data_IF_813361984922
#
_entry.id   IF_813361984922
#
_cell.length_a   1.000
_cell.length_b   1.000
_cell.length_c   1.000
_cell.angle_alpha   90.00
_cell.angle_beta   90.00
_cell.angle_gamma   90.00
#
_symmetry.space_group_name_H-M   'P 1'
#
loop_
_entity.id
_entity.type
_entity.pdbx_description
1 polymer ?
#
# COMPACT_ATOMS: atom_id res chain seq x y z
N UNK A 1 -24.26 8.14 12.01
CA UNK A 1 -23.89 6.13 11.40
C UNK A 1 -23.11 6.31 10.50
N UNK A 2 -21.75 5.87 11.34
CA UNK A 2 -21.08 5.41 9.54
C UNK A 2 -21.94 4.51 8.85
N UNK A 3 -21.49 5.22 7.45
CA UNK A 3 -22.63 4.79 6.37
C UNK A 3 -21.52 3.32 5.81
N UNK A 4 -22.56 2.36 5.41
CA UNK A 4 -21.92 1.42 4.54
C UNK A 4 -20.64 0.71 4.91
N UNK A 5 -20.27 -0.66 3.96
CA UNK A 5 -19.25 -1.39 4.11
C UNK A 5 -18.25 -0.61 2.59
N UNK A 6 -17.16 -0.30 2.90
CA UNK A 6 -16.50 -0.18 2.04
C UNK A 6 -16.21 -1.02 0.62
N UNK A 7 -16.71 -0.39 -0.61
CA UNK A 7 -16.06 -1.19 -1.84
C UNK A 7 -14.84 -2.13 -1.78
N UNK A 8 -13.75 -0.84 -1.48
CA UNK A 8 -12.47 -1.05 -1.94
C UNK A 8 -11.76 -0.86 0.01
N UNK A 9 -10.75 -2.46 0.50
CA UNK A 9 -10.26 -2.00 1.27
C UNK A 9 -9.33 -0.74 1.57
N UNK A 10 -8.86 -0.16 2.69
CA UNK A 10 -7.24 0.88 3.16
C UNK A 10 -6.05 0.02 2.40
N UNK A 11 -6.20 -0.12 1.13
CA UNK A 11 -4.83 -0.39 0.32
C UNK A 11 -3.69 0.17 0.93
N UNK A 12 -3.72 1.74 0.92
CA UNK A 12 -2.60 2.99 1.07
C UNK A 12 -2.71 2.68 2.72
N UNK A 13 -3.43 2.96 3.42
CA UNK A 13 -3.12 2.87 4.90
C UNK A 13 -2.42 1.10 5.56
N UNK A 14 -2.67 0.20 4.54
CA UNK A 14 -1.73 -1.06 4.86
C UNK A 14 -0.57 -0.89 4.69
N UNK A 15 -0.34 -0.28 3.57
CA UNK A 15 1.47 0.42 3.60
C UNK A 15 1.88 1.34 4.21
N UNK A 16 1.15 1.96 4.52
CA UNK A 16 1.77 3.31 5.60
C UNK A 16 1.69 2.65 6.97
N UNK A 17 0.67 1.57 7.63
CA UNK A 17 0.62 1.39 8.80
C UNK A 17 2.10 0.05 8.83
N UNK A 18 2.63 -0.24 7.91
CA UNK A 18 3.94 -1.17 7.37
C UNK A 18 4.83 -0.85 7.36
N UNK A 19 5.33 0.62 6.91
CA UNK A 19 6.22 1.64 7.35
C UNK A 19 6.04 1.63 8.49
N UNK A 20 5.00 2.59 8.73
CA UNK A 20 5.19 3.04 10.52
C UNK A 20 5.54 1.56 11.66
N UNK A 21 5.16 0.53 11.60
CA UNK A 21 5.84 -0.49 12.25
C UNK A 21 7.58 -0.54 12.34
N UNK A 22 7.43 -0.82 10.89
CA UNK A 22 9.12 -0.57 10.65
C UNK A 22 10.02 0.57 11.43
N UNK A 23 9.27 1.72 11.23
CA UNK A 23 9.78 2.86 12.05
C UNK A 23 10.02 2.57 13.75
N UNK A 24 9.11 1.99 14.01
CA UNK A 24 9.21 1.63 15.36
C UNK A 24 10.34 0.66 15.89
N UNK A 25 10.62 -0.20 15.12
CA UNK A 25 12.14 -0.88 15.48
C UNK A 25 13.17 -0.16 14.73
N UNK A 26 13.29 1.09 14.71
CA UNK A 26 14.27 1.74 14.40
C UNK A 26 14.17 2.83 15.22
N UNK A 27 12.92 2.81 16.27
CA UNK A 27 12.82 4.05 17.41
C UNK A 27 12.11 5.76 16.95
N UNK A 28 11.84 5.54 15.65
CA UNK A 28 11.20 6.70 14.98
C UNK A 28 9.47 6.70 14.45
N UNK A 29 8.57 6.10 15.39
CA UNK A 29 7.32 5.98 15.40
C UNK A 29 6.91 7.70 15.26
N UNK A 30 7.39 8.36 16.59
CA UNK A 30 6.81 9.28 17.20
C UNK A 30 7.38 10.36 16.15
N UNK A 31 8.64 10.56 15.35
CA UNK A 31 9.08 11.09 14.81
C UNK A 31 8.23 11.15 13.70
N UNK A 32 7.78 10.10 12.96
CA UNK A 32 6.79 9.75 11.85
C UNK A 32 5.68 10.28 12.13
N UNK A 33 4.73 9.76 13.32
CA UNK A 33 3.79 10.82 13.18
C UNK A 33 3.54 12.37 13.74
N UNK A 34 4.58 12.51 13.94
CA UNK A 34 4.82 14.40 14.37
C UNK A 34 5.14 14.70 12.70
N UNK A 35 5.89 14.36 11.83
CA UNK A 35 6.09 14.78 10.17
C UNK A 35 4.93 14.28 9.34
N UNK A 36 3.67 13.35 10.16
CA UNK A 36 2.83 13.37 9.11
C UNK A 36 1.48 14.32 9.19
N UNK A 37 1.97 15.42 8.25
CA UNK A 37 1.06 17.14 8.95
C UNK A 37 1.73 17.89 8.31
N UNK A 38 3.12 18.33 8.86
CA UNK A 38 4.07 19.28 9.05
C UNK A 38 4.86 18.61 8.01
N UNK A 39 5.01 19.16 6.29
CA UNK A 39 5.75 18.30 5.60
C UNK A 39 7.29 19.55 5.31
N UNK A 40 7.51 20.07 6.51
CA UNK A 40 8.68 21.24 6.34
C UNK A 40 9.25 20.55 7.80
N UNK A 41 8.47 19.77 8.53
CA UNK A 41 9.10 19.91 9.99
C UNK A 41 10.25 19.27 10.25
N UNK A 42 11.49 19.35 11.21
CA UNK A 42 12.38 19.23 11.43
C UNK A 42 12.24 17.55 11.78
N UNK A 43 10.61 17.16 12.16
CA UNK A 43 10.39 15.73 12.14
C UNK A 43 10.44 14.91 10.94
N UNK A 44 9.92 15.89 9.96
CA UNK A 44 10.13 15.21 8.72
C UNK A 44 11.27 15.28 7.65
N UNK A 45 12.23 16.34 8.17
CA UNK A 45 13.83 16.30 8.13
C UNK A 45 14.74 14.94 8.20
N UNK A 46 13.97 14.69 9.61
CA UNK A 46 14.52 13.22 10.77
C UNK A 46 14.24 12.06 10.01
N UNK A 47 12.63 12.36 9.41
CA UNK A 47 12.41 11.02 8.47
C UNK A 47 12.98 10.73 6.76
N UNK A 48 13.08 12.06 6.49
CA UNK A 48 13.69 12.03 5.35
C UNK A 48 15.02 11.27 5.14
N UNK A 49 15.89 12.28 6.10
CA UNK A 49 17.36 11.35 6.70
C UNK A 49 17.79 9.71 6.69
N UNK A 50 16.30 9.33 7.62
CA UNK A 50 16.51 7.97 7.45
C UNK A 50 15.81 7.42 6.30
N UNK A 51 15.22 7.85 5.03
CA UNK A 51 14.41 7.21 4.32
C UNK A 51 14.57 7.94 3.21
N UNK A 52 15.45 8.37 2.53
CA UNK A 52 15.52 9.33 1.44
C UNK A 52 14.91 8.97 0.17
N UNK A 53 14.01 7.89 -0.08
CA UNK A 53 13.78 7.65 -1.04
C UNK A 53 12.49 6.91 -1.35
N UNK A 54 12.39 6.21 0.17
CA UNK A 54 11.21 5.73 0.38
C UNK A 54 9.75 6.54 0.70
N UNK A 55 10.05 7.18 1.47
CA UNK A 55 9.27 8.30 2.31
C UNK A 55 8.61 9.01 1.18
N UNK A 56 9.51 9.76 0.16
CA UNK A 56 8.83 10.41 -0.77
C UNK A 56 7.72 9.67 -1.94
N UNK A 57 7.98 8.25 -1.77
CA UNK A 57 6.82 7.62 -2.82
C UNK A 57 5.62 6.95 -1.91
N UNK A 58 5.53 6.93 -0.57
CA UNK A 58 4.79 7.03 -0.02
C UNK A 58 3.67 8.09 -0.18
N UNK A 59 4.59 9.29 0.35
CA UNK A 59 3.71 10.40 0.23
C UNK A 59 3.11 10.52 -1.22
N UNK A 60 3.76 10.17 -2.33
CA UNK A 60 3.30 10.37 -3.87
C UNK A 60 1.99 9.23 -3.77
N UNK A 61 1.69 7.66 -3.46
CA UNK A 61 1.38 6.96 -3.03
C UNK A 61 -0.36 7.11 -2.72
N UNK A 62 -0.27 8.21 -1.85
CA UNK A 62 -0.93 8.73 -0.72
C UNK A 62 -1.52 9.96 -1.54
N UNK A 63 -0.92 10.39 -2.17
CA UNK A 63 -1.65 12.17 -2.89
C UNK A 63 -2.21 11.59 -4.14
N UNK A 64 -2.45 10.05 -4.40
CA UNK A 64 -3.05 9.75 -5.93
C UNK A 64 -5.00 10.11 -5.74
N UNK A 65 -5.13 10.86 -6.40
CA UNK A 65 -6.47 10.89 -6.36
C UNK A 65 -7.60 9.70 -6.26
N UNK A 66 -7.32 8.24 -6.76
CA UNK A 66 -7.72 7.58 -6.90
C UNK A 66 -7.68 6.69 -5.96
N UNK A 67 -6.79 7.08 -4.98
CA UNK A 67 -6.70 6.70 -3.28
C UNK A 67 -7.53 7.48 -2.62
N UNK A 68 -8.13 8.61 -2.57
CA UNK A 68 -9.24 9.45 -1.98
C UNK A 68 -10.63 8.78 -2.67
N UNK A 69 -10.65 8.88 -3.65
CA UNK A 69 -11.94 7.68 -4.58
C UNK A 69 -12.83 6.38 -3.68
N UNK A 70 -11.13 5.17 -3.61
CA UNK A 70 -11.19 4.10 -2.53
C UNK A 70 -12.13 4.04 -1.38
N UNK A 71 -11.37 5.65 -0.78
CA UNK A 71 -11.93 5.65 0.40
C UNK A 71 -12.92 6.07 1.01
N UNK A 72 -13.95 6.83 -0.18
CA UNK A 72 -15.64 7.23 -0.04
C UNK A 72 -16.41 6.62 -1.02
N UNK A 73 -15.92 5.18 -1.58
CA UNK A 73 -16.09 4.17 -1.72
C UNK A 73 -17.34 3.49 -1.37
N UNK A 74 -18.68 3.25 -1.20
CA UNK A 74 -19.11 2.42 -0.31
C UNK A 74 -20.47 2.30 -0.16
N UNK A 75 -21.14 1.20 0.29
CA UNK A 75 -22.65 1.02 0.24
C UNK A 75 -23.34 2.17 1.15
N UNK A 76 -24.40 2.09 0.86
CA UNK A 76 -25.39 3.06 1.85
C UNK A 76 -26.00 1.76 2.82
N UNK A 77 -25.48 0.28 2.72
CA UNK A 77 -26.12 -0.50 3.75
C UNK A 77 -25.27 -0.26 5.35
N UNK A 78 -26.19 -0.65 6.31
CA UNK A 78 -25.65 -0.49 8.05
C UNK A 78 -24.55 -2.16 7.94
N UNK A 79 -23.52 -0.92 8.42
CA UNK A 79 -21.84 -1.54 8.77
C UNK A 79 -22.01 -2.72 9.36
N UNK A 80 -21.65 -3.99 8.86
CA UNK A 80 -21.62 -5.15 10.03
C UNK A 80 -20.01 -5.38 10.33
N UNK A 81 -20.05 -5.03 12.00
CA UNK A 81 -18.92 -4.89 12.28
C UNK A 81 -18.42 -6.34 12.47
N UNK A 82 -16.93 -6.44 11.96
CA UNK A 82 -16.42 -7.95 11.97
C UNK A 82 -16.79 -8.59 10.36
N UNK A 83 -17.26 -8.23 9.46
CA UNK A 83 -17.67 -8.93 8.39
C UNK A 83 -16.82 -9.80 7.62
N UNK A 84 -17.22 -10.81 7.41
CA UNK A 84 -16.05 -11.39 6.77
C UNK A 84 -15.05 -10.95 5.79
N UNK A 85 -15.25 -9.89 5.20
CA UNK A 85 -14.29 -9.37 3.99
C UNK A 85 -13.22 -8.72 5.00
N UNK A 86 -13.73 -7.57 5.59
CA UNK A 86 -12.89 -6.79 6.62
C UNK A 86 -11.82 -7.61 7.64
N UNK A 87 -12.72 -8.70 8.03
CA UNK A 87 -11.80 -9.77 8.98
C UNK A 87 -10.39 -10.46 7.77
N UNK A 88 -11.28 -10.94 6.70
CA UNK A 88 -9.71 -11.54 5.56
C UNK A 88 -8.78 -10.46 5.38
N UNK A 89 -9.39 -9.25 5.01
CA UNK A 89 -8.21 -8.06 4.83
C UNK A 89 -7.29 -7.72 5.59
N UNK A 90 -8.01 -7.62 7.20
CA UNK A 90 -7.03 -7.25 8.20
C UNK A 90 -5.89 -8.52 8.52
N UNK A 91 -6.07 -9.91 8.24
CA UNK A 91 -5.38 -10.75 8.50
C UNK A 91 -4.13 -10.83 7.55
N UNK A 92 -4.76 -10.48 6.01
CA UNK A 92 -3.68 -10.41 5.17
C UNK A 92 -2.86 -8.78 4.86
N UNK A 93 -3.17 -7.92 5.37
CA UNK A 93 -2.73 -6.56 5.84
C UNK A 93 -2.06 -6.98 7.18
N UNK A 94 -1.56 -7.75 8.11
CA UNK A 94 -1.21 -8.13 9.11
C UNK A 94 -0.15 -8.77 8.49
N UNK A 95 -0.17 -9.73 7.67
CA UNK A 95 0.95 -10.68 6.61
C UNK A 95 1.94 -9.56 5.73
N UNK A 96 1.24 -8.84 5.58
CA UNK A 96 1.78 -7.92 3.85
C UNK A 96 3.17 -7.10 5.24
N UNK A 97 2.57 -6.54 6.64
CA UNK A 97 3.24 -5.82 7.10
C UNK A 97 4.74 -6.48 7.82
N UNK A 98 4.10 -7.81 8.07
CA UNK A 98 5.53 -8.92 8.28
C UNK A 98 6.16 -8.84 7.28
N UNK A 99 5.95 -9.66 6.35
CA UNK A 99 6.95 -9.44 4.68
C UNK A 99 7.42 -8.17 4.57
N UNK A 100 6.54 -7.14 4.98
CA UNK A 100 7.61 -6.23 4.54
C UNK A 100 8.72 -5.53 5.21
N UNK A 101 8.40 -5.99 6.77
CA UNK A 101 9.49 -5.84 7.53
C UNK A 101 10.80 -7.14 7.60
N UNK A 102 10.17 -7.92 7.33
CA UNK A 102 11.68 -8.60 6.66
C UNK A 102 12.25 -8.41 5.88
N UNK A 103 11.70 -8.22 4.51
CA UNK A 103 12.19 -7.82 3.07
C UNK A 103 13.13 -6.73 3.25
N UNK A 104 12.59 -5.65 4.42
CA UNK A 104 13.28 -4.16 4.80
C UNK A 104 14.54 -4.83 5.60
N UNK A 105 14.54 -5.80 6.08
CA UNK A 105 15.54 -6.40 6.85
C UNK A 105 16.57 -7.33 6.09
N UNK A 106 16.17 -8.23 4.81
CA UNK A 106 17.08 -8.56 3.86
C UNK A 106 16.97 -10.01 4.36
N UNK A 107 16.09 -10.13 5.01
CA UNK A 107 15.73 -12.10 5.38
C UNK A 107 14.94 -12.49 3.96
N UNK A 108 15.73 -12.91 2.85
CA UNK A 108 14.74 -13.30 1.66
C UNK A 108 14.93 -14.86 1.72
N UNK A 109 14.74 -15.37 2.76
CA UNK A 109 13.87 -17.03 3.10
C UNK A 109 12.47 -16.53 3.76
N UNK A 110 11.91 -15.62 3.80
CA UNK A 110 11.27 -15.18 4.16
C UNK A 110 9.73 -15.34 2.95
N UNK A 111 8.77 -14.74 3.18
CA UNK A 111 7.68 -14.02 2.44
C UNK A 111 8.08 -12.78 1.49
N UNK A 112 7.72 -13.18 0.32
CA UNK A 112 7.85 -12.42 -0.64
C UNK A 112 6.91 -10.85 -0.20
N UNK A 113 7.21 -9.87 -0.31
CA UNK A 113 5.95 -8.82 0.34
C UNK A 113 5.52 -8.41 -1.09
N UNK A 114 5.60 -8.24 -2.42
CA UNK A 114 4.85 -8.58 -3.48
C UNK A 114 3.91 -9.81 -3.77
N UNK A 115 4.21 -10.89 -3.13
CA UNK A 115 3.31 -12.15 -3.36
C UNK A 115 2.04 -11.92 -2.54
N UNK A 116 2.51 -11.43 -1.15
CA UNK A 116 0.97 -10.76 -0.38
C UNK A 116 0.73 -9.94 -0.48
N UNK A 117 1.26 -9.22 -0.96
CA UNK A 117 0.42 -7.84 -1.65
C UNK A 117 -0.59 -8.12 -2.68
N UNK A 118 -0.13 -9.08 -3.75
CA UNK A 118 -0.89 -9.71 -4.88
C UNK A 118 -2.51 -10.41 -4.43
N UNK A 119 -2.29 -11.25 -3.07
CA UNK A 119 -3.27 -12.30 -2.60
C UNK A 119 -3.97 -10.95 -1.18
N UNK A 120 -3.23 -10.08 -0.65
CA UNK A 120 -4.43 -8.74 -0.76
C UNK A 120 -5.24 -7.97 -1.31
N UNK A 121 -4.38 -7.60 -2.79
CA UNK A 121 -5.42 -7.17 -3.72
C UNK A 121 -6.56 -8.00 -4.32
N UNK A 122 -6.30 -9.17 -3.80
CA UNK A 122 -7.55 -10.24 -4.77
C UNK A 122 -8.56 -10.60 -3.57
N UNK A 123 -7.87 -10.06 -2.29
CA UNK A 123 -9.05 -10.38 -1.65
C UNK A 123 -9.82 -8.93 -0.75
N UNK A 124 -9.24 -7.89 -1.12
CA UNK A 124 -9.37 -6.27 -0.74
C UNK A 124 -10.87 -5.77 -1.52
N UNK A 125 -11.72 -6.32 -2.25
CA UNK A 125 -12.37 -5.71 -2.58
C UNK A 125 -13.88 -6.75 -2.29
N UNK A 126 -14.53 -5.73 -1.97
CA UNK A 126 -15.74 -6.42 -0.96
C UNK A 126 -17.14 -6.30 -2.59
N UNK A 127 -17.45 -7.76 -2.99
CA UNK A 127 -17.98 -7.37 -4.20
C UNK A 127 -19.77 -7.46 -4.20
N UNK A 128 -19.88 -7.99 -2.97
CA UNK A 128 -21.76 -7.27 -2.44
C UNK A 128 -22.00 -5.85 -1.98
N UNK A 129 -20.26 -5.24 -1.16
CA UNK A 129 -20.67 -3.37 -1.34
C UNK A 129 -20.29 -3.47 -2.73
N UNK A 130 -20.06 -3.31 -3.79
CA UNK A 130 -19.45 -2.81 -4.76
C UNK A 130 -21.05 -3.19 -5.39
N UNK A 131 -21.63 -4.31 -5.62
CA UNK A 131 -22.87 -4.50 -6.60
C UNK A 131 -23.79 -4.22 -5.79
N UNK A 132 -24.13 -3.49 -4.28
CA UNK A 132 -24.99 -2.59 -3.86
C UNK A 132 -24.97 -0.83 -4.35
N UNK A 133 -23.38 0.00 -4.36
CA UNK A 133 -22.99 0.71 -4.48
C UNK A 133 -23.34 1.22 -6.22
N UNK A 134 -23.27 -0.06 -7.10
CA UNK A 134 -23.52 0.34 -8.31
C UNK A 134 -24.81 0.58 -8.40
N UNK A 135 -25.81 -0.22 -7.70
CA UNK A 135 -27.37 -0.05 -8.00
C UNK A 135 -27.76 1.02 -7.20
N UNK A 136 -27.42 1.95 -6.21
CA UNK A 136 -27.19 3.02 -5.25
C UNK A 136 -26.52 3.51 -4.58
N UNK A 137 -26.28 4.75 -4.44
CA UNK A 137 -25.22 5.13 -3.39
C UNK A 137 -26.08 6.55 -3.03
N UNK A 138 -25.80 7.12 -2.11
CA UNK A 138 -26.28 8.56 -1.66
C UNK A 138 -24.74 9.67 -1.31
N UNK A 139 -23.81 8.96 -1.84
CA UNK A 139 -22.86 9.69 -1.98
C UNK A 139 -23.03 11.01 -3.00
N UNK A 140 -22.62 12.27 -2.91
CA UNK A 140 -22.75 13.25 -3.73
C UNK A 140 -22.00 13.60 -4.91
N UNK A 141 -20.93 12.37 -4.80
CA UNK A 141 -20.33 12.37 -5.42
C UNK A 141 -20.19 11.14 -6.83
N UNK A 142 -20.70 10.27 -6.35
CA UNK A 142 -21.16 9.51 -7.24
C UNK A 142 -21.59 9.23 -8.25
N UNK A 143 -21.57 9.01 -9.69
CA UNK A 143 -22.23 8.99 -10.92
C UNK A 143 -23.80 8.67 -10.34
N UNK A 144 -24.60 9.46 -11.33
CA UNK A 144 -26.03 9.17 -11.21
C UNK A 144 -26.66 8.17 -11.64
N UNK A 145 -25.74 7.42 -12.61
CA UNK A 145 -26.46 6.26 -13.19
C UNK A 145 -25.51 4.92 -13.04
N UNK A 146 -26.08 4.01 -12.67
CA UNK A 146 -25.83 2.34 -12.36
C UNK A 146 -24.62 2.37 -12.69
N UNK A 147 -24.47 2.37 -14.09
CA UNK A 147 -23.23 1.83 -15.46
C UNK A 147 -21.69 2.95 -14.70
N UNK A 148 -22.32 4.51 -14.34
CA UNK A 148 -21.23 5.09 -13.94
C UNK A 148 -20.69 4.74 -12.86
N UNK A 149 -21.18 4.16 -12.06
CA UNK A 149 -20.69 3.75 -10.67
C UNK A 149 -20.26 2.74 -10.98
N UNK A 150 -20.51 1.36 -12.13
CA UNK A 150 -19.97 0.20 -12.14
C UNK A 150 -18.45 1.09 -12.50
N UNK A 151 -18.44 1.59 -13.58
CA UNK A 151 -17.11 2.23 -14.38
C UNK A 151 -16.15 2.39 -13.09
N UNK A 152 -17.04 3.60 -12.59
CA UNK A 152 -15.77 4.33 -11.09
C UNK A 152 -15.05 3.43 -10.46
N UNK A 153 -16.20 2.02 -10.40
CA UNK A 153 -15.34 0.91 -9.44
C UNK A 153 -14.61 0.03 -9.99
N UNK A 154 -14.75 0.07 -11.94
CA UNK A 154 -13.65 -0.75 -12.19
C UNK A 154 -12.38 0.57 -12.40
N UNK A 155 -12.76 1.43 -13.07
CA UNK A 155 -11.37 2.41 -12.97
C UNK A 155 -10.37 2.58 -11.53
N UNK A 156 -11.34 2.38 -10.57
CA UNK A 156 -10.40 2.23 -9.03
C UNK A 156 -9.86 0.89 -8.86
N UNK A 157 -10.55 -0.62 -9.66
CA UNK A 157 -9.88 -1.73 -9.43
C UNK A 157 -8.52 -1.98 -10.20
N UNK A 158 -8.84 -1.35 -11.46
CA UNK A 158 -7.90 -0.74 -12.31
C UNK A 158 -6.63 -0.20 -11.84
N UNK A 159 -7.07 0.78 -11.20
CA UNK A 159 -5.72 1.66 -10.71
C UNK A 159 -4.85 0.68 -9.55
N UNK A 160 -5.98 0.00 -8.90
CA UNK A 160 -5.10 -0.35 -7.22
C UNK A 160 -4.13 -2.11 -7.96
N UNK A 161 -4.55 -2.14 -9.09
CA UNK A 161 -4.33 -3.96 -9.65
C UNK A 161 -3.35 -3.25 -9.99
N UNK A 162 -2.64 -2.15 -11.07
CA UNK A 162 -2.00 -1.41 -11.81
C UNK A 162 -0.81 -0.28 -11.50
N UNK A 163 -1.23 1.02 -11.19
CA UNK A 163 -0.39 1.74 -10.85
C UNK A 163 0.01 1.69 -9.53
N UNK A 164 -1.21 1.67 -8.51
CA UNK A 164 -0.89 1.54 -7.10
C UNK A 164 0.57 0.39 -7.04
N UNK A 165 0.12 -0.93 -7.44
CA UNK A 165 0.94 -2.38 -7.31
C UNK A 165 2.31 -2.12 -7.85
N UNK A 166 2.20 -1.42 -8.83
CA UNK A 166 3.92 -0.97 -9.42
C UNK A 166 4.02 0.50 -8.41
N UNK A 167 3.87 1.42 -7.62
CA UNK A 167 3.96 2.08 -6.62
C UNK A 167 4.72 1.51 -5.56
N UNK A 168 3.92 0.64 -4.92
CA UNK A 168 4.44 -0.59 -3.69
C UNK A 168 5.59 -1.30 -4.40
N UNK A 169 5.48 -1.59 -5.10
CA UNK A 169 6.68 -2.35 -5.90
C UNK A 169 8.28 -1.58 -5.60
N UNK A 170 7.81 -0.34 -6.32
CA UNK A 170 9.02 0.71 -6.28
C UNK A 170 9.56 1.09 -4.93
N UNK A 171 8.43 1.27 -3.96
CA UNK A 171 8.16 1.97 -2.89
C UNK A 171 9.16 0.65 -2.18
N UNK A 172 8.73 -0.75 -2.08
CA UNK A 172 9.74 -2.22 -1.27
C UNK A 172 11.17 -1.95 -1.69
N UNK A 173 11.31 -1.60 -2.48
CA UNK A 173 13.10 -1.32 -2.91
C UNK A 173 13.96 -0.23 -2.77
N UNK A 174 12.75 0.65 -2.63
CA UNK A 174 13.54 1.80 -1.63
C UNK A 174 13.69 2.14 -0.49
N UNK A 175 12.97 1.03 0.01
CA UNK A 175 12.57 1.35 1.20
C UNK A 175 14.01 -0.04 1.85
N UNK A 176 14.11 -1.10 1.27
CA UNK A 176 15.00 -1.91 1.23
C UNK A 176 16.79 -1.32 0.89
N UNK A 177 16.60 -0.39 0.07
CA UNK A 177 17.88 0.40 -0.21
C UNK A 177 18.45 1.45 1.17
N UNK A 178 16.79 1.74 1.78
CA UNK A 178 17.16 3.31 2.66
C UNK A 178 17.66 2.57 3.54
N UNK A 179 16.97 1.43 4.18
CA UNK A 179 17.27 0.28 5.12
C UNK A 179 19.13 0.28 5.32
N UNK A 180 19.09 -0.71 3.74
CA UNK A 180 20.59 -0.94 4.04
C UNK A 180 21.48 -0.07 3.79
N UNK A 181 21.28 1.06 3.68
CA UNK A 181 22.04 2.37 3.93
C UNK A 181 22.20 2.97 5.66
N UNK A 182 20.95 2.56 6.24
CA UNK A 182 20.44 2.81 7.64
C UNK A 182 21.46 1.90 8.76
N UNK A 183 21.84 0.05 8.15
CA UNK A 183 22.14 -0.78 8.85
C UNK A 183 23.32 -0.45 9.27
N UNK A 184 24.34 -0.01 8.12
CA UNK A 184 25.70 -0.15 8.92
C UNK A 184 26.28 1.14 9.77
N UNK A 185 25.37 1.96 10.07
CA UNK A 185 25.40 3.15 11.70
C UNK A 185 24.94 2.19 12.43
N UNK A 186 24.03 1.40 13.08
CA UNK A 186 23.41 0.89 13.24
C UNK A 186 24.18 -0.34 14.40
N UNK A 187 24.81 -1.19 13.77
CA UNK A 187 25.25 -2.68 14.24
C UNK A 187 26.98 -2.36 13.58
N UNK A 188 27.37 -1.55 12.80
CA UNK A 188 29.08 -1.68 13.07
C UNK A 188 29.42 -2.81 12.29
N UNK A 189 28.85 -3.56 11.47
CA UNK A 189 29.05 -4.89 10.59
C UNK A 189 28.53 -4.31 9.46
N UNK A 190 29.45 -4.48 8.40
CA UNK A 190 28.63 -4.64 6.87
C UNK A 190 27.32 -5.70 6.38
N UNK A 191 26.39 -4.92 6.20
CA UNK A 191 25.68 -6.17 5.40
C UNK A 191 26.66 -7.12 4.47
N UNK A 192 26.65 -8.02 4.31
CA UNK A 192 26.86 -9.33 3.49
C UNK A 192 26.06 -8.87 2.37
N UNK A 193 26.47 -8.19 1.24
CA UNK A 193 26.05 -8.23 -0.20
C UNK A 193 26.44 -9.02 -1.02
N UNK A 194 25.15 -10.49 -0.74
CA UNK A 194 24.76 -11.07 -1.44
C UNK A 194 24.17 -10.99 -2.70
N UNK A 195 24.64 -10.73 -3.77
CA UNK A 195 23.87 -10.56 -5.22
C UNK A 195 22.75 -9.60 -5.15
N UNK A 196 22.86 -8.60 -4.45
CA UNK A 196 21.59 -8.31 -4.39
C UNK A 196 21.34 -6.80 -5.60
N UNK A 197 22.38 -6.27 -6.07
CA UNK A 197 22.63 -5.42 -7.61
C UNK A 197 21.69 -6.52 -8.87
N UNK A 198 22.37 -7.77 -8.75
CA UNK A 198 21.65 -8.57 -10.62
C UNK A 198 20.18 -8.17 -9.90
N UNK A 199 19.90 -9.05 -8.94
CA UNK A 199 18.61 -9.21 -8.30
C UNK A 199 17.56 -8.02 -8.70
N UNK A 200 17.94 -7.04 -8.24
CA UNK A 200 17.80 -5.68 -8.04
C UNK A 200 17.39 -4.98 -9.76
N UNK A 201 18.58 -5.04 -10.52
CA UNK A 201 18.75 -4.98 -11.98
C UNK A 201 17.67 -5.67 -12.87
N UNK A 202 17.76 -6.92 -12.33
CA UNK A 202 16.19 -8.04 -13.11
C UNK A 202 14.86 -7.29 -12.77
N UNK A 203 14.76 -7.25 -11.50
CA UNK A 203 13.42 -6.54 -10.96
C UNK A 203 12.71 -5.39 -11.62
N UNK A 204 14.21 -4.23 -11.62
CA UNK A 204 13.38 -3.07 -12.02
C UNK A 204 13.45 -3.00 -13.39
N UNK A 205 14.57 -3.73 -14.08
CA UNK A 205 13.93 -4.57 -15.66
C UNK A 205 12.13 -4.76 -15.65
N UNK A 206 11.95 -6.02 -15.15
CA UNK A 206 10.69 -6.63 -14.89
C UNK A 206 9.57 -5.23 -15.37
N UNK A 207 9.97 -4.89 -13.81
CA UNK A 207 8.70 -3.61 -13.90
C UNK A 207 8.81 -2.41 -14.62
N UNK A 208 9.97 -2.11 -15.12
CA UNK A 208 10.05 -1.60 -16.41
C UNK A 208 9.56 -1.96 -17.49
N UNK A 209 9.58 -3.34 -17.91
CA UNK A 209 8.83 -3.97 -19.13
C UNK A 209 7.96 -4.01 -18.88
N UNK A 210 7.15 -4.59 -17.46
CA UNK A 210 5.44 -4.44 -17.71
C UNK A 210 4.85 -3.44 -17.69
N UNK A 211 4.99 -3.07 -19.38
CA UNK A 211 3.98 -2.04 -19.92
C UNK A 211 3.15 -2.48 -20.13
N UNK A 212 2.81 -3.56 -20.22
CA UNK A 212 1.44 -4.29 -20.98
C UNK A 212 1.16 -5.98 -19.98
N UNK A 213 0.04 -5.90 -18.66
CA UNK A 213 -0.21 -7.01 -18.44
C UNK A 213 -1.43 -7.53 -19.22
N UNK A 214 -1.36 -8.58 -20.10
CA UNK A 214 -2.10 -8.33 -20.98
C UNK A 214 -3.50 -8.59 -19.94
N UNK A 215 -4.52 -8.25 -20.33
CA UNK A 215 -6.18 -8.60 -19.60
C UNK A 215 -6.52 -9.42 -20.02
N UNK A 216 -6.80 -11.08 -20.00
CA UNK A 216 -7.46 -11.74 -20.55
C UNK A 216 -8.73 -11.18 -21.03
N UNK A 217 -9.50 -11.11 -21.58
CA UNK A 217 -10.49 -11.16 -22.05
C UNK A 217 -11.62 -11.95 -21.67
#
# INVERSE_FOLDING_TARGET
MPKGNHVFNDFDGCVATSFKKLSRELNLEQVLIAATGAGNSPEATTIRGHFPTSYATLIQMQAKDRVKEMHWIQDDKEVIANDGNSMAFGRESARFSQAVIDWAWGRDDKENPMTVWRDLVNAGEDITARRNFAKESSRKEAPKTEAGREELCQQVRMFIRGELSKLVGKWLVQLRDDMTSARPAMNGVTPVRVDYDTRRKAWMERLGSAGVIPIPD
#
